data_IF_076068524717
#
_entry.id   IF_076068524717
#
_cell.length_a   1.000
_cell.length_b   1.000
_cell.length_c   1.000
_cell.angle_alpha   90.00
_cell.angle_beta   90.00
_cell.angle_gamma   90.00
#
_symmetry.space_group_name_H-M   'P 1'
#
loop_
_entity.id
_entity.type
_entity.pdbx_description
1 polymer ?
#
# COMPACT_ATOMS: atom_id res chain seq x y z
N UNK A 1 -73.06 6.86 -1.40
CA UNK A 1 -74.11 8.09 -2.12
C UNK A 1 -73.33 9.30 -1.56
N UNK A 2 -73.29 10.18 -2.72
CA UNK A 2 -73.91 10.42 -3.84
C UNK A 2 -73.42 11.22 -5.09
N UNK A 3 -73.17 11.06 -6.43
CA UNK A 3 -73.17 11.99 -6.78
C UNK A 3 -74.43 13.21 -7.59
N UNK A 4 -73.49 14.65 -7.90
CA UNK A 4 -74.22 15.54 -8.77
C UNK A 4 -73.65 16.61 -9.55
N UNK A 5 -73.48 16.28 -10.76
CA UNK A 5 -72.96 17.20 -11.98
C UNK A 5 -73.77 18.29 -11.64
N UNK A 6 -73.53 18.87 -12.14
CA UNK A 6 -74.47 19.82 -13.19
C UNK A 6 -73.32 20.65 -14.04
N UNK A 7 -73.41 21.04 -15.37
CA UNK A 7 -72.68 21.40 -16.43
C UNK A 7 -73.90 22.71 -17.30
N UNK A 8 -72.80 23.37 -17.69
CA UNK A 8 -72.97 24.91 -18.71
C UNK A 8 -72.01 24.57 -19.68
N UNK A 9 -72.51 24.87 -20.71
CA UNK A 9 -71.80 24.69 -22.82
C UNK A 9 -72.34 25.95 -23.02
N UNK A 10 -70.69 26.43 -23.96
CA UNK A 10 -70.20 27.03 -24.91
C UNK A 10 -70.93 28.45 -25.43
N UNK A 11 -70.34 29.60 -25.99
CA UNK A 11 -69.55 28.44 -27.32
C UNK A 11 -67.68 29.37 -27.49
N UNK A 12 -67.57 29.25 -28.92
CA UNK A 12 -66.26 29.65 -29.41
C UNK A 12 -66.38 30.39 -29.98
N UNK A 13 -65.07 31.48 -29.97
CA UNK A 13 -64.57 32.35 -31.52
C UNK A 13 -62.96 32.44 -31.22
N UNK A 14 -62.61 33.06 -32.68
CA UNK A 14 -61.16 32.26 -32.61
C UNK A 14 -60.26 33.32 -33.36
N UNK A 15 -59.28 34.21 -33.16
CA UNK A 15 -58.51 34.77 -34.63
C UNK A 15 -57.51 34.77 -33.48
N UNK A 16 -56.70 34.62 -34.90
CA UNK A 16 -55.29 35.11 -34.74
C UNK A 16 -54.76 36.45 -35.66
N UNK A 17 -53.60 37.58 -35.85
CA UNK A 17 -52.32 37.39 -35.55
C UNK A 17 -51.68 38.67 -34.66
N UNK A 18 -50.57 38.65 -34.01
CA UNK A 18 -49.73 39.47 -35.33
C UNK A 18 -48.11 39.57 -34.04
N UNK A 19 -47.11 39.61 -34.61
CA UNK A 19 -45.70 40.11 -34.17
C UNK A 19 -44.74 39.64 -33.05
N UNK A 20 -43.86 39.03 -32.90
CA UNK A 20 -43.20 39.85 -32.22
C UNK A 20 -41.13 40.04 -32.83
N UNK A 21 -40.70 41.56 -32.75
CA UNK A 21 -39.66 41.74 -33.15
C UNK A 21 -39.34 43.17 -32.12
N UNK A 22 -37.56 43.86 -31.48
CA UNK A 22 -36.72 42.87 -31.61
C UNK A 22 -36.23 43.91 -30.65
N UNK A 23 -35.27 43.38 -29.55
CA UNK A 23 -34.10 44.45 -29.22
C UNK A 23 -33.30 43.07 -28.13
N UNK A 24 -32.57 42.38 -28.53
CA UNK A 24 -31.20 42.67 -28.26
C UNK A 24 -30.41 43.12 -27.09
N UNK A 25 -29.52 41.93 -26.74
CA UNK A 25 -28.41 42.40 -25.88
C UNK A 25 -26.86 41.69 -26.26
N UNK A 26 -25.99 42.35 -26.88
CA UNK A 26 -24.87 42.10 -27.81
C UNK A 26 -23.63 42.21 -26.32
N UNK A 27 -23.37 40.49 -26.41
CA UNK A 27 -22.05 40.20 -26.45
C UNK A 27 -20.92 39.89 -27.06
N UNK A 28 -19.91 40.42 -27.50
CA UNK A 28 -19.40 40.28 -28.67
C UNK A 28 -18.62 39.47 -28.81
N UNK A 29 -18.45 38.86 -29.76
CA UNK A 29 -17.99 37.72 -30.05
C UNK A 29 -16.36 38.01 -30.63
N UNK A 30 -15.09 37.77 -30.41
CA UNK A 30 -14.20 37.16 -30.76
C UNK A 30 -13.66 35.85 -31.52
N UNK A 31 -14.14 35.06 -32.39
CA UNK A 31 -13.92 33.94 -32.88
C UNK A 31 -14.76 33.47 -34.34
N UNK A 32 -14.44 34.17 -35.30
CA UNK A 32 -15.00 33.55 -36.76
C UNK A 32 -13.70 33.19 -37.36
N UNK A 33 -13.86 31.62 -37.14
CA UNK A 33 -13.06 30.84 -37.56
C UNK A 33 -13.57 29.53 -37.57
N UNK A 34 -14.19 28.72 -38.28
CA UNK A 34 -14.49 27.34 -38.96
C UNK A 34 -14.81 26.51 -37.54
N UNK A 35 -16.43 26.57 -36.76
CA UNK A 35 -16.66 25.39 -36.06
C UNK A 35 -16.58 24.00 -36.45
N UNK A 36 -15.22 23.11 -36.48
CA UNK A 36 -15.23 22.13 -36.21
C UNK A 36 -15.55 21.29 -35.07
N UNK A 37 -16.64 20.45 -35.17
CA UNK A 37 -17.03 20.55 -33.91
C UNK A 37 -16.58 19.82 -32.70
N UNK A 38 -16.71 20.66 -31.46
CA UNK A 38 -15.91 20.59 -30.38
C UNK A 38 -15.24 19.26 -29.64
N UNK A 39 -16.20 17.77 -30.26
CA UNK A 39 -15.70 16.17 -29.69
C UNK A 39 -15.08 16.29 -30.83
N UNK A 40 -14.88 16.53 -32.15
CA UNK A 40 -13.84 16.00 -32.84
C UNK A 40 -12.43 16.80 -32.50
N UNK A 41 -12.55 18.14 -32.44
CA UNK A 41 -11.04 19.00 -32.02
C UNK A 41 -10.46 18.02 -30.87
N UNK A 42 -11.47 17.73 -29.87
CA UNK A 42 -10.58 17.48 -28.64
C UNK A 42 -10.77 15.90 -28.56
N UNK A 43 -11.17 14.80 -29.79
CA UNK A 43 -10.94 13.80 -29.61
C UNK A 43 -9.43 13.41 -30.57
N UNK A 44 -9.06 14.68 -31.61
CA UNK A 44 -7.64 14.83 -32.30
C UNK A 44 -6.36 14.98 -30.87
N UNK A 45 -7.28 16.01 -30.47
CA UNK A 45 -6.15 16.63 -29.20
C UNK A 45 -5.79 15.17 -28.24
N UNK A 46 -6.33 14.74 -27.58
CA UNK A 46 -6.11 13.42 -26.82
C UNK A 46 -5.72 12.41 -27.37
N UNK A 47 -6.18 12.35 -28.75
CA UNK A 47 -5.50 11.40 -29.48
C UNK A 47 -3.87 11.32 -29.74
N UNK A 48 -3.86 12.85 -30.18
CA UNK A 48 -2.06 13.48 -30.48
C UNK A 48 -1.58 13.44 -29.10
N UNK A 49 -2.22 13.95 -28.11
CA UNK A 49 -1.58 13.67 -26.58
C UNK A 49 -1.34 12.64 -26.44
N UNK A 50 -1.68 11.28 -26.25
CA UNK A 50 -1.79 10.18 -25.95
C UNK A 50 -0.61 9.09 -26.59
N UNK A 51 -0.58 9.48 -28.17
CA UNK A 51 -0.02 9.22 -29.02
C UNK A 51 1.43 9.83 -28.68
N UNK A 52 1.65 10.73 -28.67
CA UNK A 52 3.24 12.02 -28.28
C UNK A 52 3.51 11.32 -27.58
N UNK A 53 2.86 11.27 -26.07
CA UNK A 53 3.44 10.19 -24.96
C UNK A 53 3.77 9.09 -24.94
N UNK A 54 3.12 8.36 -25.51
CA UNK A 54 3.81 6.90 -26.13
C UNK A 54 4.88 6.91 -26.67
N UNK A 55 5.22 7.82 -27.76
CA UNK A 55 6.57 7.47 -28.79
C UNK A 55 7.49 8.33 -27.57
N UNK A 56 7.58 9.08 -27.21
CA UNK A 56 8.37 10.10 -26.03
C UNK A 56 8.99 8.80 -25.43
N UNK A 57 8.11 8.27 -24.73
CA UNK A 57 8.02 7.12 -23.69
C UNK A 57 9.26 5.98 -24.06
N UNK A 58 8.71 5.73 -25.48
CA UNK A 58 9.24 4.63 -25.73
C UNK A 58 10.56 4.69 -26.64
N UNK A 59 10.58 6.01 -27.01
CA UNK A 59 12.09 6.74 -27.32
C UNK A 59 13.06 6.40 -26.20
N UNK A 60 12.82 7.16 -25.38
CA UNK A 60 12.96 7.33 -23.74
C UNK A 60 13.83 5.93 -22.96
N UNK A 61 12.72 4.81 -23.37
CA UNK A 61 13.05 3.61 -22.75
C UNK A 61 14.04 3.47 -23.70
N UNK A 62 14.21 3.38 -25.00
CA UNK A 62 15.11 2.87 -25.91
C UNK A 62 16.36 3.41 -25.77
N UNK A 63 16.76 4.62 -25.60
CA UNK A 63 18.03 5.64 -24.97
C UNK A 63 19.04 4.41 -24.06
N UNK A 64 18.21 4.59 -22.39
CA UNK A 64 18.05 3.80 -21.89
C UNK A 64 18.68 2.87 -22.12
N UNK A 65 18.02 1.69 -22.78
CA UNK A 65 18.59 0.40 -23.11
C UNK A 65 19.86 0.33 -24.05
N UNK A 66 20.23 1.67 -25.05
CA UNK A 66 21.56 1.78 -25.62
C UNK A 66 21.88 2.75 -24.82
N UNK A 67 22.30 2.93 -23.67
CA UNK A 67 23.36 4.14 -23.34
C UNK A 67 23.59 5.66 -23.71
N UNK A 68 22.73 5.93 -24.84
CA UNK A 68 22.54 6.97 -25.54
C UNK A 68 22.36 8.41 -24.57
N UNK A 69 23.58 9.36 -24.64
CA UNK A 69 23.15 10.61 -23.80
C UNK A 69 21.69 10.71 -23.77
N UNK A 70 21.07 10.92 -23.00
CA UNK A 70 19.69 11.87 -22.74
C UNK A 70 19.54 12.98 -23.61
N UNK A 71 20.41 14.14 -23.15
CA UNK A 71 20.58 15.33 -24.07
C UNK A 71 20.48 15.74 -25.43
N UNK A 72 21.01 14.40 -26.49
CA UNK A 72 21.14 14.31 -27.37
C UNK A 72 19.69 13.93 -28.10
N UNK A 73 18.64 15.15 -28.45
CA UNK A 73 17.48 15.38 -29.12
C UNK A 73 17.68 15.03 -30.54
N UNK A 74 16.63 13.93 -30.55
CA UNK A 74 16.24 13.91 -32.32
C UNK A 74 15.72 14.81 -33.25
N UNK A 75 15.46 15.02 -34.07
CA UNK A 75 14.31 15.69 -34.90
C UNK A 75 12.95 15.62 -34.43
N UNK A 76 13.25 14.18 -35.04
CA UNK A 76 11.45 13.75 -34.35
C UNK A 76 10.58 13.91 -32.99
N UNK A 77 12.34 13.38 -32.23
CA UNK A 77 11.72 13.58 -30.78
C UNK A 77 11.51 15.03 -30.59
N UNK A 78 12.53 16.55 -31.01
CA UNK A 78 11.99 17.74 -30.92
C UNK A 78 10.33 17.99 -31.52
N UNK A 79 10.00 17.16 -32.53
CA UNK A 79 8.50 17.69 -33.35
C UNK A 79 7.45 16.95 -32.08
N UNK A 80 8.20 15.65 -31.58
CA UNK A 80 7.15 15.33 -30.24
C UNK A 80 7.08 16.10 -29.29
N UNK A 81 8.12 16.57 -28.56
CA UNK A 81 7.83 17.57 -27.57
C UNK A 81 7.26 18.73 -27.76
N UNK A 82 7.27 19.72 -28.90
CA UNK A 82 6.72 20.66 -29.68
C UNK A 82 5.14 20.28 -29.41
N UNK A 83 4.79 19.26 -30.49
CA UNK A 83 3.46 18.62 -30.36
C UNK A 83 3.25 18.20 -28.55
N UNK A 84 3.76 17.83 -27.97
CA UNK A 84 3.29 17.39 -26.30
C UNK A 84 3.24 18.51 -25.91
N UNK A 85 3.72 19.30 -26.21
CA UNK A 85 3.30 21.22 -25.22
C UNK A 85 2.12 21.49 -25.59
N UNK A 86 1.97 22.10 -27.25
CA UNK A 86 0.80 22.07 -27.77
C UNK A 86 -0.61 21.57 -27.12
N UNK A 87 -0.41 20.29 -27.20
CA UNK A 87 -1.89 19.43 -27.09
C UNK A 87 -1.94 19.76 -25.78
N UNK A 88 -0.65 19.72 -24.50
CA UNK A 88 -1.00 19.98 -23.19
C UNK A 88 -1.44 21.14 -22.78
N UNK A 89 -1.49 22.50 -23.59
CA UNK A 89 -1.79 24.19 -23.23
C UNK A 89 -3.38 23.91 -24.00
N UNK A 90 -3.26 22.82 -25.01
CA UNK A 90 -4.66 22.99 -25.32
C UNK A 90 -5.95 22.12 -24.68
N UNK A 91 -5.59 20.66 -24.25
CA UNK A 91 -6.08 20.44 -23.09
C UNK A 91 -6.06 21.42 -21.42
N UNK A 92 -5.26 22.07 -21.15
CA UNK A 92 -4.81 22.25 -19.90
C UNK A 92 -5.96 23.22 -20.53
N UNK A 93 -6.19 24.04 -21.38
CA UNK A 93 -7.04 25.64 -21.82
C UNK A 93 -8.66 25.25 -21.56
N UNK A 94 -8.79 24.03 -22.59
CA UNK A 94 -9.94 23.47 -22.43
C UNK A 94 -10.42 22.84 -20.88
N UNK A 95 -10.29 21.63 -20.79
CA UNK A 95 -10.81 21.12 -19.09
C UNK A 95 -10.02 22.29 -17.93
N UNK A 96 -9.33 22.83 -17.90
CA UNK A 96 -8.72 24.35 -17.14
C UNK A 96 -10.14 24.76 -16.41
N UNK A 97 -10.61 25.84 -17.59
CA UNK A 97 -11.86 26.55 -17.21
C UNK A 97 -12.76 26.34 -16.52
N UNK A 98 -13.56 25.00 -16.91
CA UNK A 98 -14.10 24.30 -16.23
C UNK A 98 -14.51 24.07 -14.56
N UNK A 99 -13.16 23.64 -14.84
CA UNK A 99 -12.52 23.27 -13.38
C UNK A 99 -12.22 24.36 -12.09
N UNK A 100 -11.65 25.40 -12.96
CA UNK A 100 -11.59 26.92 -12.33
C UNK A 100 -13.44 27.60 -12.18
N UNK A 101 -14.31 27.38 -13.14
CA UNK A 101 -15.35 27.95 -12.99
C UNK A 101 -16.43 27.15 -12.42
N UNK A 102 -16.15 25.78 -11.85
CA UNK A 102 -16.66 25.28 -10.46
C UNK A 102 -15.98 25.38 -9.46
N UNK A 103 -15.14 26.26 -9.50
CA UNK A 103 -14.36 26.34 -8.32
C UNK A 103 -14.93 28.09 -7.53
N UNK A 104 -15.03 28.54 -8.57
CA UNK A 104 -15.46 30.26 -8.11
C UNK A 104 -16.77 30.52 -7.95
N UNK A 105 -17.55 29.78 -9.43
CA UNK A 105 -19.31 30.13 -9.34
C UNK A 105 -19.83 29.50 -8.66
N UNK A 106 -19.72 28.71 -7.08
CA UNK A 106 -21.09 28.45 -6.04
C UNK A 106 -22.54 29.10 -6.22
N UNK A 107 -23.37 28.28 -7.04
CA UNK A 107 -25.00 28.89 -6.90
C UNK A 107 -25.59 29.30 -5.47
N UNK A 108 -26.13 30.04 -5.23
CA UNK A 108 -26.60 30.20 -3.56
C UNK A 108 -28.05 29.20 -3.70
N UNK A 109 -27.93 28.70 -2.32
CA UNK A 109 -29.00 28.07 -1.92
C UNK A 109 -30.44 28.76 -1.26
N UNK A 110 -30.87 29.52 -2.49
CA UNK A 110 -32.15 29.89 -2.20
C UNK A 110 -33.40 29.63 -3.11
N UNK A 111 -34.04 28.38 -2.82
CA UNK A 111 -35.76 28.44 -2.28
C UNK A 111 -35.58 26.70 -1.65
N UNK A 112 -35.79 27.21 -0.49
CA UNK A 112 -36.34 26.30 0.59
C UNK A 112 -37.22 26.58 1.79
N UNK A 113 -37.78 28.01 1.86
CA UNK A 113 -38.09 28.90 3.24
C UNK A 113 -39.47 28.26 3.54
N UNK A 114 -40.29 27.70 4.76
CA UNK A 114 -41.52 27.22 5.28
C UNK A 114 -41.06 25.93 5.61
N UNK A 115 -41.29 25.89 7.02
CA UNK A 115 -42.14 26.88 7.82
C UNK A 115 -41.12 26.75 9.56
N UNK A 116 -40.95 27.43 10.75
CA UNK A 116 -40.47 27.33 11.75
C UNK A 116 -39.49 28.69 11.60
N UNK A 117 -40.50 29.92 11.41
CA UNK A 117 -39.65 31.33 12.47
C UNK A 117 -39.69 30.90 14.03
N UNK A 118 -38.99 31.50 14.67
CA UNK A 118 -38.73 32.19 16.51
C UNK A 118 -37.78 30.71 17.09
N UNK A 119 -36.13 31.10 16.76
CA UNK A 119 -35.71 30.49 18.10
C UNK A 119 -34.32 31.45 17.84
N UNK A 120 -33.47 32.15 16.90
CA UNK A 120 -32.18 32.12 16.25
C UNK A 120 -31.90 33.78 16.64
N UNK A 121 -32.59 34.66 17.24
CA UNK A 121 -32.45 36.07 17.60
C UNK A 121 -31.23 36.02 18.65
N UNK A 122 -31.06 35.28 19.28
CA UNK A 122 -30.28 35.69 20.99
C UNK A 122 -28.78 35.62 20.66
N UNK A 123 -27.87 34.97 19.67
CA UNK A 123 -26.85 34.41 19.91
C UNK A 123 -26.29 35.20 18.37
N UNK A 124 -26.98 36.13 18.08
CA UNK A 124 -26.06 37.17 16.66
C UNK A 124 -25.57 38.03 17.20
N UNK A 125 -24.67 37.70 19.15
CA UNK A 125 -24.24 39.75 19.72
C UNK A 125 -23.25 39.41 20.11
N UNK A 126 -22.18 38.21 19.80
CA UNK A 126 -21.21 38.28 20.98
C UNK A 126 -19.70 38.18 19.67
N UNK A 127 -19.78 37.66 18.88
CA UNK A 127 -18.53 37.69 17.75
C UNK A 127 -18.55 39.18 16.93
N UNK A 128 -18.35 40.05 17.42
CA UNK A 128 -17.87 41.22 16.95
C UNK A 128 -16.92 41.79 17.09
N UNK A 129 -15.28 41.05 17.94
CA UNK A 129 -14.23 41.62 17.42
C UNK A 129 -13.59 41.51 16.88
N UNK A 130 -13.17 42.85 16.06
CA UNK A 130 -12.33 42.67 15.13
C UNK A 130 -10.98 43.42 15.43
N UNK A 131 -9.99 42.24 15.11
CA UNK A 131 -8.58 42.54 15.29
C UNK A 131 -7.95 42.12 13.68
N UNK A 132 -7.00 42.55 13.49
CA UNK A 132 -6.93 42.70 11.46
C UNK A 132 -5.97 41.49 11.58
N UNK A 133 -6.50 41.08 10.03
CA UNK A 133 -5.56 40.18 9.31
C UNK A 133 -4.65 40.78 8.70
N UNK A 134 -3.41 40.48 8.70
CA UNK A 134 -2.52 41.64 8.12
C UNK A 134 -0.59 41.49 8.79
N UNK A 135 -0.27 40.09 8.34
CA UNK A 135 1.02 40.26 7.43
C UNK A 135 1.49 38.97 6.77
N UNK A 136 1.61 39.06 5.73
CA UNK A 136 2.82 38.16 5.08
C UNK A 136 3.91 37.84 5.81
N UNK A 137 4.19 37.18 6.84
CA UNK A 137 6.20 37.16 7.40
C UNK A 137 6.65 36.70 6.12
N UNK A 138 7.35 37.26 5.19
CA UNK A 138 8.78 36.80 4.78
C UNK A 138 9.80 36.20 6.09
N UNK A 139 9.59 35.10 5.82
CA UNK A 139 10.78 33.66 6.36
C UNK A 139 12.22 33.95 5.90
N UNK A 140 12.41 35.00 5.57
CA UNK A 140 13.91 34.89 5.24
C UNK A 140 14.95 34.06 6.30
N UNK A 141 15.41 33.20 6.22
CA UNK A 141 16.40 32.13 6.21
C UNK A 141 17.39 32.95 6.99
N UNK A 142 17.38 32.60 8.32
CA UNK A 142 18.46 33.78 8.56
C UNK A 142 19.93 33.37 8.09
N UNK A 143 21.02 34.16 7.82
CA UNK A 143 21.99 33.69 7.49
C UNK A 143 23.07 32.77 8.06
N UNK A 144 23.14 31.62 7.22
CA UNK A 144 23.74 30.64 8.07
C UNK A 144 25.01 30.98 8.28
N UNK A 145 25.64 30.97 9.42
CA UNK A 145 26.76 31.48 10.33
C UNK A 145 27.95 30.74 9.47
N UNK A 146 29.10 31.64 9.06
CA UNK A 146 29.68 31.46 8.19
C UNK A 146 30.65 30.08 8.51
N UNK A 147 31.03 29.27 7.48
CA UNK A 147 31.18 27.69 7.57
C UNK A 147 32.51 27.26 8.69
N UNK A 148 31.79 27.22 9.83
CA UNK A 148 33.12 27.00 10.80
C UNK A 148 34.38 26.04 10.05
N UNK A 149 35.42 26.13 10.29
CA UNK A 149 36.16 25.33 9.63
C UNK A 149 36.34 24.08 9.59
N UNK A 150 35.81 23.01 8.12
CA UNK A 150 35.94 21.34 8.24
C UNK A 150 36.47 21.41 9.23
N UNK A 151 36.43 20.62 10.41
CA UNK A 151 36.95 20.31 11.24
C UNK A 151 37.00 19.05 10.36
N UNK A 152 38.66 18.57 9.55
CA UNK A 152 39.22 18.08 8.94
C UNK A 152 39.14 16.39 9.51
N UNK A 153 37.82 15.63 9.23
CA UNK A 153 37.74 14.41 9.79
C UNK A 153 38.87 14.03 9.37
N UNK A 154 39.51 13.60 11.11
CA UNK A 154 40.74 13.29 11.39
C UNK A 154 41.15 12.04 10.61
N UNK A 155 41.39 11.69 10.24
CA UNK A 155 41.56 10.05 8.98
C UNK A 155 41.05 9.03 10.71
N UNK A 156 40.29 8.99 11.51
CA UNK A 156 40.38 7.62 12.36
C UNK A 156 40.82 6.66 11.54
N UNK A 157 41.83 6.18 11.86
CA UNK A 157 42.20 5.31 11.12
C UNK A 157 41.84 4.21 11.01
N UNK A 158 41.84 2.95 9.85
CA UNK A 158 41.71 1.69 9.93
C UNK A 158 42.04 1.08 10.88
N UNK A 159 41.06 1.51 12.10
CA UNK A 159 40.84 0.63 13.50
C UNK A 159 40.00 -0.61 12.70
N UNK A 160 40.04 -1.16 11.71
CA UNK A 160 39.84 -2.74 11.67
C UNK A 160 39.32 -3.22 13.04
N UNK A 161 37.68 -3.37 13.66
CA UNK A 161 37.64 -3.69 14.57
C UNK A 161 38.10 -5.65 14.78
N UNK A 162 39.46 -5.36 15.49
CA UNK A 162 40.39 -6.54 15.31
C UNK A 162 39.40 -7.15 16.34
N UNK A 163 38.62 -8.03 16.44
CA UNK A 163 38.40 -8.58 16.85
C UNK A 163 39.46 -10.17 17.13
N UNK A 164 40.00 -10.07 18.77
CA UNK A 164 41.21 -10.76 18.91
C UNK A 164 40.38 -12.37 18.58
N UNK A 165 40.65 -12.41 17.39
CA UNK A 165 40.71 -14.27 16.55
C UNK A 165 42.27 -15.01 17.85
N UNK A 166 41.69 -15.73 18.16
CA UNK A 166 42.80 -17.18 18.93
C UNK A 166 42.92 -17.78 18.03
N UNK A 167 44.50 -17.93 18.11
CA UNK A 167 44.72 -19.64 17.44
C UNK A 167 43.81 -20.70 17.00
N UNK A 168 43.25 -20.96 18.04
CA UNK A 168 41.78 -21.91 17.99
C UNK A 168 41.14 -21.10 16.82
N UNK A 169 40.78 -19.92 16.72
CA UNK A 169 39.59 -19.38 16.03
C UNK A 169 40.13 -19.39 14.19
N UNK A 170 41.23 -18.89 14.03
CA UNK A 170 42.15 -19.42 12.72
C UNK A 170 42.38 -20.61 12.33
N UNK A 171 41.89 -21.95 13.17
CA UNK A 171 42.17 -22.97 12.78
C UNK A 171 40.55 -23.36 11.96
N UNK A 172 39.44 -23.02 13.07
CA UNK A 172 38.17 -22.94 12.85
C UNK A 172 38.09 -22.26 11.72
N UNK A 173 38.01 -21.11 11.33
CA UNK A 173 38.21 -20.41 10.31
C UNK A 173 38.71 -21.39 8.94
N UNK A 174 39.79 -21.66 8.89
CA UNK A 174 40.58 -22.73 7.97
C UNK A 174 39.90 -23.81 7.83
N UNK A 175 39.04 -24.48 8.66
CA UNK A 175 38.42 -25.41 8.83
C UNK A 175 37.01 -24.98 7.96
N UNK A 176 36.42 -24.30 8.09
CA UNK A 176 35.02 -23.94 7.17
C UNK A 176 35.30 -22.94 5.84
N UNK A 177 36.49 -22.23 5.70
CA UNK A 177 36.80 -21.93 4.46
C UNK A 177 37.15 -23.14 3.39
N UNK A 178 38.05 -23.89 4.22
CA UNK A 178 38.25 -25.73 3.22
C UNK A 178 36.93 -26.28 3.06
N UNK A 179 35.96 -26.37 3.92
CA UNK A 179 34.90 -26.61 3.82
C UNK A 179 34.35 -28.14 4.38
N UNK A 180 35.26 -28.35 5.32
CA UNK A 180 35.58 -29.24 6.27
C UNK A 180 34.75 -28.92 7.46
N UNK A 181 34.71 -28.30 8.04
CA UNK A 181 33.54 -27.87 9.32
C UNK A 181 32.15 -27.00 8.64
N UNK A 182 30.62 -27.37 8.59
CA UNK A 182 29.43 -27.02 7.76
C UNK A 182 29.65 -25.78 8.89
N UNK A 183 29.56 -24.83 7.99
CA UNK A 183 28.91 -23.13 9.11
C UNK A 183 27.90 -23.25 9.41
N UNK A 184 26.88 -24.22 9.50
CA UNK A 184 25.32 -23.90 10.57
C UNK A 184 25.49 -24.85 11.75
N UNK A 185 26.96 -25.53 11.62
CA UNK A 185 27.04 -26.29 13.07
C UNK A 185 28.01 -25.45 14.29
N UNK A 186 28.93 -24.17 13.83
CA UNK A 186 29.13 -23.36 14.27
C UNK A 186 28.43 -23.09 16.52
N UNK A 187 27.28 -22.64 16.35
CA UNK A 187 26.64 -22.29 17.26
C UNK A 187 26.72 -23.69 18.57
N UNK A 188 26.45 -24.60 17.73
CA UNK A 188 26.44 -25.68 18.51
C UNK A 188 27.53 -26.84 19.45
N UNK A 189 28.69 -26.26 18.54
CA UNK A 189 29.90 -26.78 18.27
C UNK A 189 31.07 -25.67 19.34
N UNK A 190 30.85 -24.19 19.53
CA UNK A 190 31.25 -24.02 20.45
C UNK A 190 30.48 -22.82 21.36
N UNK A 191 29.26 -23.06 21.49
CA UNK A 191 28.49 -22.48 22.74
C UNK A 191 28.24 -21.49 22.49
N UNK A 192 29.21 -20.98 22.05
CA UNK A 192 28.94 -19.33 22.39
C UNK A 192 28.17 -18.27 20.54
N UNK A 193 27.29 -18.39 20.44
CA UNK A 193 26.75 -17.80 18.83
C UNK A 193 26.83 -16.26 18.19
N UNK A 194 27.78 -14.68 19.53
CA UNK A 194 28.29 -14.45 18.66
C UNK A 194 30.33 -14.59 18.27
N UNK A 195 30.49 -15.46 18.91
CA UNK A 195 32.08 -16.11 18.49
C UNK A 195 31.83 -17.12 17.02
N UNK A 196 30.60 -17.73 17.54
CA UNK A 196 30.48 -18.23 16.02
C UNK A 196 29.86 -17.27 14.71
N UNK A 197 28.98 -16.47 15.05
CA UNK A 197 28.77 -15.60 13.56
C UNK A 197 29.92 -14.74 13.83
N UNK A 198 31.35 -14.29 14.47
CA UNK A 198 32.37 -13.60 14.48
C UNK A 198 33.30 -14.61 13.32
N UNK A 199 33.57 -15.85 14.02
CA UNK A 199 34.04 -17.07 12.70
C UNK A 199 33.37 -16.68 11.67
N UNK A 200 32.20 -17.17 11.45
CA UNK A 200 31.25 -16.99 10.13
C UNK A 200 31.85 -15.94 9.20
N UNK A 201 31.32 -14.16 9.52
CA UNK A 201 31.80 -13.58 8.86
C UNK A 201 33.34 -13.62 8.52
N UNK A 202 34.15 -13.98 9.40
CA UNK A 202 35.30 -14.15 9.01
C UNK A 202 36.00 -14.94 7.78
N UNK A 203 35.18 -15.85 7.79
CA UNK A 203 35.30 -17.21 6.82
C UNK A 203 34.28 -16.75 5.64
N UNK A 204 33.60 -16.09 5.64
CA UNK A 204 32.71 -15.14 4.71
C UNK A 204 33.45 -14.19 3.76
N UNK A 205 34.40 -13.28 4.84
CA UNK A 205 35.17 -12.35 4.08
C UNK A 205 36.26 -13.39 2.99
N UNK A 206 36.93 -14.71 3.77
CA UNK A 206 38.08 -14.86 2.88
C UNK A 206 37.46 -16.01 1.67
N UNK A 207 36.31 -16.23 1.65
CA UNK A 207 35.73 -17.11 1.07
C UNK A 207 35.51 -16.18 -0.63
N UNK A 208 34.83 -15.01 -0.39
CA UNK A 208 34.42 -13.44 -0.93
C UNK A 208 35.12 -12.84 -1.39
N UNK A 209 36.43 -12.84 -0.61
CA UNK A 209 37.38 -11.60 -1.22
C UNK A 209 36.64 -10.60 -0.59
N UNK A 210 36.04 -9.83 -0.01
CA UNK A 210 34.90 -9.22 0.06
C UNK A 210 35.22 -8.64 1.60
N UNK A 211 35.29 -7.70 1.99
CA UNK A 211 34.74 -6.91 3.13
C UNK A 211 33.57 -6.69 3.75
N UNK A 212 33.41 -7.22 5.20
CA UNK A 212 31.83 -6.69 5.60
C UNK A 212 32.43 -5.00 6.28
N UNK A 213 32.85 -4.12 6.29
CA UNK A 213 33.16 -3.30 6.98
C UNK A 213 31.64 -3.04 6.81
N UNK A 214 31.50 -2.06 7.95
CA UNK A 214 30.14 -1.23 7.68
C UNK A 214 28.36 -2.02 8.17
N UNK A 215 29.06 -3.87 8.25
CA UNK A 215 27.90 -4.65 8.83
C UNK A 215 28.41 -4.46 10.40
N UNK A 216 27.93 -4.51 11.33
CA UNK A 216 28.04 -4.41 12.82
C UNK A 216 27.99 -5.99 13.09
N UNK A 217 28.71 -6.04 14.37
CA UNK A 217 28.42 -7.30 15.08
C UNK A 217 28.21 -7.35 16.31
N UNK A 218 29.23 -6.17 17.35
CA UNK A 218 28.65 -6.20 18.61
C UNK A 218 27.53 -5.63 18.91
N UNK A 219 26.91 -5.46 20.46
CA UNK A 219 25.63 -4.79 20.69
C UNK A 219 24.72 -5.55 20.05
N UNK A 220 24.68 -6.97 19.97
CA UNK A 220 23.51 -7.64 19.41
C UNK A 220 23.70 -8.90 20.52
N UNK A 221 22.41 -9.69 20.71
CA UNK A 221 22.15 -10.69 21.30
C UNK A 221 21.97 -11.89 20.53
N UNK A 222 23.06 -12.63 20.02
CA UNK A 222 22.79 -13.66 18.86
C UNK A 222 21.98 -14.86 19.68
N UNK A 223 22.22 -15.22 21.06
CA UNK A 223 21.06 -16.22 21.59
C UNK A 223 19.57 -16.06 21.13
N UNK A 224 19.61 -14.73 21.50
CA UNK A 224 18.01 -14.79 21.19
C UNK A 224 17.00 -14.95 20.13
N UNK A 225 17.82 -15.15 18.71
CA UNK A 225 17.95 -15.30 17.51
C UNK A 225 18.14 -17.00 17.21
N UNK A 226 18.80 -17.60 18.29
CA UNK A 226 18.98 -19.07 17.85
C UNK A 226 18.02 -20.05 17.88
N UNK A 227 17.89 -20.62 16.45
CA UNK A 227 16.53 -21.38 16.18
C UNK A 227 15.34 -20.69 16.24
N UNK A 228 15.28 -19.53 16.20
CA UNK A 228 13.68 -18.35 16.17
C UNK A 228 14.03 -17.75 14.73
N UNK A 229 14.64 -16.76 14.44
CA UNK A 229 14.78 -15.63 13.59
C UNK A 229 15.18 -15.85 12.74
N UNK A 230 16.93 -16.43 12.57
CA UNK A 230 17.62 -16.43 11.62
C UNK A 230 18.70 -17.46 11.60
N UNK A 231 19.17 -18.07 10.48
CA UNK A 231 20.15 -18.89 10.41
C UNK A 231 21.32 -18.23 9.79
N UNK A 232 22.16 -19.09 10.59
CA UNK A 232 23.80 -18.99 10.06
C UNK A 232 24.46 -17.32 10.23
N UNK A 233 24.11 -16.25 10.84
CA UNK A 233 24.25 -14.60 11.33
C UNK A 233 25.84 -14.38 10.72
N UNK A 234 25.91 -13.16 10.62
CA UNK A 234 27.15 -12.66 10.47
C UNK A 234 27.25 -11.46 10.70
N UNK A 235 26.38 -10.71 11.61
CA UNK A 235 26.20 -9.66 11.59
C UNK A 235 24.66 -9.29 11.37
N UNK A 236 24.42 -7.68 11.63
CA UNK A 236 23.09 -7.29 11.62
C UNK A 236 23.08 -5.96 10.94
N UNK A 237 21.44 -5.40 10.36
CA UNK A 237 21.44 -4.00 9.62
C UNK A 237 20.85 -3.36 10.32
N UNK A 238 21.76 -2.27 10.93
CA UNK A 238 20.67 -0.86 11.52
C UNK A 238 19.94 -0.01 10.43
N UNK A 239 18.55 -0.27 10.99
CA UNK A 239 17.75 0.72 10.23
C UNK A 239 16.70 2.06 11.06
N UNK A 240 17.34 3.29 10.47
CA UNK A 240 16.67 4.38 11.46
C UNK A 240 15.19 4.05 11.69
N UNK A 241 15.13 4.78 12.85
CA UNK A 241 13.80 4.87 13.46
C UNK A 241 13.22 5.83 13.78
N UNK A 242 12.29 6.44 13.28
CA UNK A 242 11.70 7.71 13.90
C UNK A 242 10.23 7.65 14.33
N UNK A 243 9.68 8.35 14.60
CA UNK A 243 8.60 8.32 15.60
C UNK A 243 7.33 9.93 14.72
N UNK A 244 6.34 9.06 14.47
CA UNK A 244 5.09 10.20 14.40
C UNK A 244 4.27 9.78 14.57
N UNK A 245 3.17 11.30 15.47
CA UNK A 245 2.48 11.74 16.50
C UNK A 245 2.29 12.81 16.72
N UNK A 246 1.66 12.91 18.06
CA UNK A 246 -0.02 11.74 18.05
C UNK A 246 -0.89 11.89 16.97
N UNK A 247 -0.89 10.27 17.00
CA UNK A 247 -2.43 9.89 16.56
C UNK A 247 -3.28 9.90 16.88
N UNK A 248 -4.03 9.94 17.05
CA UNK A 248 -5.85 10.13 17.59
C UNK A 248 -6.37 9.24 16.83
N UNK A 249 -6.78 8.46 17.50
CA UNK A 249 -7.83 7.20 16.97
C UNK A 249 -8.38 6.49 18.21
N UNK A 250 -9.90 6.35 17.45
CA UNK A 250 -10.89 5.73 18.59
C UNK A 250 -10.34 6.13 20.10
N UNK A 251 -10.57 7.61 20.54
CA UNK A 251 -10.19 8.65 21.47
C UNK A 251 -8.77 8.14 22.25
N UNK A 252 -7.54 7.43 21.79
CA UNK A 252 -6.52 7.28 22.37
C UNK A 252 -5.53 8.08 21.37
N UNK A 253 -4.29 8.57 21.87
CA UNK A 253 -3.04 9.27 21.06
C UNK A 253 -2.59 8.11 20.96
N UNK A 254 -1.29 7.88 19.62
CA UNK A 254 -0.86 6.76 20.08
C UNK A 254 0.76 7.43 19.30
N UNK A 255 1.78 7.60 19.56
CA UNK A 255 3.39 7.57 19.34
C UNK A 255 3.36 6.77 18.12
N UNK A 256 3.71 6.64 16.74
CA UNK A 256 4.17 5.68 16.27
C UNK A 256 5.27 5.48 15.86
N UNK A 257 5.95 4.19 15.99
CA UNK A 257 7.66 4.09 15.63
C UNK A 257 7.61 3.55 14.24
N UNK A 258 8.30 4.25 13.78
CA UNK A 258 8.66 3.80 11.87
C UNK A 258 10.04 3.64 11.70
N UNK A 259 10.19 2.47 11.31
CA UNK A 259 11.87 1.72 11.00
C UNK A 259 12.01 2.25 9.12
N UNK A 260 12.84 3.00 8.71
CA UNK A 260 12.50 3.37 7.12
C UNK A 260 13.81 3.73 6.83
N UNK A 261 14.23 3.77 5.93
CA UNK A 261 15.32 4.53 4.82
C UNK A 261 14.89 5.50 3.70
N UNK A 262 13.55 5.23 3.84
CA UNK A 262 12.98 6.18 2.89
C UNK A 262 12.83 7.91 3.48
N UNK A 263 13.51 9.05 2.81
CA UNK A 263 13.66 10.18 2.84
C UNK A 263 11.88 10.95 2.75
N UNK A 264 11.37 12.04 4.01
CA UNK A 264 10.45 12.30 4.25
C UNK A 264 9.16 11.25 4.52
N UNK A 265 9.21 10.22 4.50
CA UNK A 265 8.11 8.91 4.71
C UNK A 265 7.50 9.33 6.40
N UNK A 266 8.68 9.51 7.33
CA UNK A 266 8.19 10.28 8.62
C UNK A 266 7.60 11.22 8.69
N UNK A 267 8.03 12.24 8.05
CA UNK A 267 8.12 13.51 8.17
C UNK A 267 6.40 14.09 7.49
N UNK A 268 6.54 13.01 6.66
CA UNK A 268 4.79 13.01 5.56
C UNK A 268 3.88 12.29 6.62
N UNK A 269 4.08 11.42 7.26
CA UNK A 269 3.13 10.65 7.79
C UNK A 269 2.78 11.43 9.65
N UNK A 270 3.62 12.23 10.09
CA UNK A 270 3.57 13.15 11.40
C UNK A 270 2.64 14.06 10.54
N UNK A 271 2.90 14.70 9.73
CA UNK A 271 1.81 15.87 9.01
C UNK A 271 0.13 15.29 9.02
N UNK A 272 0.37 13.83 8.54
CA UNK A 272 -0.80 13.24 8.12
C UNK A 272 -1.33 13.05 10.16
N UNK A 273 -0.79 12.66 10.73
CA UNK A 273 -1.15 12.55 12.69
C UNK A 273 -1.70 14.08 12.53
N UNK A 274 -0.91 15.17 12.34
CA UNK A 274 -1.58 16.15 12.86
C UNK A 274 -3.12 16.77 12.05
N UNK A 275 -2.67 16.76 10.84
CA UNK A 275 -4.19 16.61 9.99
C UNK A 275 -5.56 16.35 10.97
N UNK A 276 -5.19 14.47 11.53
CA UNK A 276 -6.03 13.80 11.52
C UNK A 276 -6.68 14.46 12.93
N UNK A 277 -5.66 14.77 13.89
CA UNK A 277 -5.66 14.98 15.26
C UNK A 277 -6.59 16.27 15.37
N UNK A 278 -6.16 17.51 14.27
CA UNK A 278 -7.13 19.03 14.19
C UNK A 278 -8.36 18.15 14.11
N UNK A 279 -8.79 17.73 13.62
CA UNK A 279 -9.66 17.45 12.76
C UNK A 279 -11.05 16.15 13.73
N UNK A 280 -10.22 15.88 15.24
CA UNK A 280 -11.07 15.13 16.34
C UNK A 280 -10.27 13.87 15.95
N UNK A 281 -9.61 13.31 15.51
CA UNK A 281 -9.41 12.33 15.38
C UNK A 281 -9.76 11.35 14.19
N UNK A 282 -9.40 10.02 14.20
CA UNK A 282 -10.02 8.89 13.17
C UNK A 282 -10.80 7.95 14.49
N UNK A 283 -11.84 7.13 13.66
CA UNK A 283 -12.47 6.23 14.44
C UNK A 283 -12.02 4.76 12.97
N UNK A 284 -11.65 3.60 13.70
CA UNK A 284 -11.16 2.38 12.95
C UNK A 284 -12.08 1.22 13.67
N UNK A 285 -12.64 0.52 13.17
CA UNK A 285 -13.38 -0.90 13.17
C UNK A 285 -12.47 -1.93 12.81
N UNK A 286 -12.13 -3.21 13.44
CA UNK A 286 -12.11 -4.44 13.09
C UNK A 286 -13.01 -5.06 12.47
N UNK A 287 -13.22 -5.34 10.88
CA UNK A 287 -14.40 -5.90 10.23
C UNK A 287 -14.31 -7.54 10.24
N UNK A 288 -13.00 -8.00 10.48
CA UNK A 288 -12.37 -9.76 10.71
C UNK A 288 -11.13 -10.11 10.83
N UNK A 289 -11.11 -11.08 12.05
CA UNK A 289 -9.98 -11.24 11.91
C UNK A 289 -9.95 -12.99 11.86
N UNK A 290 -8.95 -13.49 11.05
CA UNK A 290 -8.57 -14.83 10.85
C UNK A 290 -7.95 -15.02 9.75
N UNK A 291 -6.67 -15.57 10.38
CA UNK A 291 -5.36 -16.03 9.73
C UNK A 291 -5.73 -17.30 8.48
N UNK A 292 -5.12 -17.63 7.59
CA UNK A 292 -5.98 -18.38 6.68
C UNK A 292 -4.36 -19.40 6.23
N UNK A 293 -4.69 -20.44 6.20
CA UNK A 293 -3.67 -21.52 5.24
C UNK A 293 -4.33 -22.30 4.38
N UNK A 294 -3.82 -22.54 2.90
CA UNK A 294 -4.69 -23.05 2.26
C UNK A 294 -4.08 -24.19 1.84
N UNK A 295 -3.82 -25.45 1.52
CA UNK A 295 -3.33 -26.70 1.47
C UNK A 295 -3.93 -26.79 -0.06
N UNK A 296 -3.12 -27.50 -0.87
CA UNK A 296 -3.54 -28.34 -2.55
C UNK A 296 -3.47 -29.72 -2.01
N UNK A 297 -4.17 -30.46 -2.26
CA UNK A 297 -4.46 -32.17 -2.07
C UNK A 297 -5.58 -32.50 -3.80
N UNK A 298 -4.59 -33.83 -4.15
CA UNK A 298 -5.02 -34.22 -5.28
C UNK A 298 -6.09 -35.58 -4.99
N UNK A 299 -6.97 -35.97 -5.91
CA UNK A 299 -7.37 -37.14 -6.27
C UNK A 299 -7.45 -38.15 -7.25
N UNK A 300 -7.40 -39.27 -7.83
CA UNK A 300 -7.73 -40.00 -8.78
C UNK A 300 -8.38 -39.34 -10.21
N UNK A 301 -9.53 -38.50 -9.63
CA UNK A 301 -10.64 -38.19 -10.55
C UNK A 301 -10.78 -36.41 -9.78
N UNK A 302 -12.07 -36.00 -10.26
CA UNK A 302 -12.56 -34.94 -10.04
C UNK A 302 -13.66 -35.09 -9.04
N UNK A 303 -14.62 -36.30 -9.32
CA UNK A 303 -15.44 -36.71 -8.30
C UNK A 303 -15.04 -37.05 -7.10
N UNK A 304 -14.11 -37.46 -6.73
CA UNK A 304 -13.58 -38.16 -5.37
C UNK A 304 -12.96 -36.35 -4.58
N UNK A 305 -12.59 -35.66 -5.19
CA UNK A 305 -12.33 -34.04 -5.14
C UNK A 305 -13.53 -33.55 -4.53
N UNK A 306 -14.62 -33.82 -5.19
CA UNK A 306 -16.29 -33.15 -5.04
C UNK A 306 -16.67 -33.75 -3.54
N UNK A 307 -16.15 -35.40 -3.68
CA UNK A 307 -16.50 -35.88 -2.28
C UNK A 307 -16.39 -35.21 -1.14
N UNK A 308 -14.68 -35.03 -1.30
CA UNK A 308 -13.89 -34.21 -0.04
C UNK A 308 -14.76 -32.74 0.08
N UNK A 309 -14.71 -32.29 -0.87
CA UNK A 309 -15.37 -30.94 -0.55
C UNK A 309 -16.52 -30.99 -0.04
N UNK A 310 -17.48 -31.53 -0.27
CA UNK A 310 -19.03 -31.95 0.60
C UNK A 310 -18.70 -32.24 1.65
N UNK A 311 -17.44 -33.50 2.18
CA UNK A 311 -17.62 -33.44 3.34
C UNK A 311 -17.02 -32.42 4.17
N UNK A 312 -15.83 -31.49 3.74
CA UNK A 312 -15.36 -30.31 4.93
C UNK A 312 -16.17 -28.92 4.81
N UNK A 313 -17.26 -28.94 4.06
CA UNK A 313 -17.78 -27.69 4.01
C UNK A 313 -19.73 -28.05 4.29
N UNK A 314 -19.69 -29.27 4.92
CA UNK A 314 -20.62 -29.84 6.01
C UNK A 314 -20.90 -29.59 7.17
N UNK A 315 -22.26 -28.89 7.84
CA UNK A 315 -21.79 -28.31 9.21
C UNK A 315 -21.71 -29.49 10.24
N UNK A 316 -22.25 -30.44 9.76
CA UNK A 316 -22.04 -31.93 10.54
C UNK A 316 -20.65 -32.16 10.70
N UNK A 317 -19.65 -32.32 10.26
CA UNK A 317 -18.21 -32.56 10.11
C UNK A 317 -17.74 -31.84 10.86
N UNK A 318 -17.86 -30.34 10.43
CA UNK A 318 -17.25 -29.08 10.59
C UNK A 318 -16.79 -29.13 12.95
N UNK A 319 -18.10 -29.40 13.52
CA UNK A 319 -17.09 -29.31 14.61
C UNK A 319 -15.89 -30.58 15.43
N UNK A 320 -16.19 -31.62 14.42
CA UNK A 320 -15.02 -33.11 14.12
C UNK A 320 -13.66 -32.47 14.13
N UNK A 321 -13.96 -31.67 12.90
CA UNK A 321 -11.92 -30.80 12.12
C UNK A 321 -12.03 -29.56 13.01
N UNK A 322 -12.98 -28.99 14.00
CA UNK A 322 -13.12 -27.97 14.20
C UNK A 322 -11.85 -28.47 16.01
N UNK A 323 -12.41 -29.67 16.61
CA UNK A 323 -12.01 -30.10 17.39
C UNK A 323 -10.46 -30.90 16.74
N UNK A 324 -10.16 -31.30 15.73
CA UNK A 324 -8.94 -32.14 15.37
C UNK A 324 -7.73 -30.77 15.04
N UNK A 325 -8.15 -29.27 14.32
CA UNK A 325 -7.41 -28.14 14.80
C UNK A 325 -7.29 -27.84 15.81
N UNK A 326 -8.42 -27.76 16.77
CA UNK A 326 -7.62 -26.69 17.86
C UNK A 326 -6.94 -27.61 18.71
N UNK A 327 -7.10 -28.92 18.84
CA UNK A 327 -5.67 -29.52 19.18
C UNK A 327 -4.25 -29.48 19.24
N UNK A 328 -4.12 -28.64 18.34
CA UNK A 328 -2.43 -27.86 18.05
C UNK A 328 -2.39 -26.86 18.61
N UNK A 329 -3.26 -26.47 19.70
CA UNK A 329 -2.99 -25.10 19.98
C UNK A 329 -3.81 -24.32 21.05
N UNK A 330 -3.39 -23.99 22.51
CA UNK A 330 -4.50 -23.46 23.04
C UNK A 330 -5.27 -21.84 22.41
N UNK A 331 -4.76 -21.39 21.67
CA UNK A 331 -4.93 -20.49 20.76
C UNK A 331 -5.86 -20.56 20.21
N UNK A 332 -5.25 -21.20 18.22
CA UNK A 332 -5.53 -21.56 17.38
C UNK A 332 -7.52 -22.04 17.84
N UNK A 333 -8.35 -21.40 16.93
CA UNK A 333 -10.02 -21.74 16.87
C UNK A 333 -9.97 -21.87 15.11
N UNK A 334 -10.54 -23.09 14.90
CA UNK A 334 -11.14 -22.89 13.38
C UNK A 334 -12.30 -21.84 13.31
N UNK A 335 -12.50 -21.54 12.61
CA UNK A 335 -13.48 -20.17 12.18
C UNK A 335 -14.40 -20.70 10.30
N UNK A 336 -13.69 -21.54 9.72
CA UNK A 336 -14.47 -21.87 8.94
C UNK A 336 -13.25 -22.64 7.53
N UNK A 337 -13.98 -23.41 6.54
CA UNK A 337 -13.47 -23.83 5.73
C UNK A 337 -13.70 -23.60 4.37
N UNK A 338 -13.19 -23.07 3.21
CA UNK A 338 -14.02 -22.84 1.95
C UNK A 338 -12.95 -23.60 0.48
N UNK A 339 -13.63 -24.46 0.08
CA UNK A 339 -13.17 -25.23 -1.06
C UNK A 339 -13.20 -24.79 -2.37
N UNK A 340 -12.39 -25.21 -2.89
CA UNK A 340 -12.27 -24.77 -4.59
C UNK A 340 -12.00 -25.83 -5.44
N UNK A 341 -12.57 -26.20 -6.29
CA UNK A 341 -11.74 -27.33 -7.19
C UNK A 341 -11.36 -26.90 -8.32
N UNK A 342 -10.15 -27.76 -8.69
CA UNK A 342 -10.00 -27.47 -9.99
C UNK A 342 -9.39 -28.81 -10.50
N UNK A 343 -10.68 -29.55 -11.62
CA UNK A 343 -10.55 -30.71 -11.98
C UNK A 343 -10.55 -31.23 -11.01
N UNK A 344 -9.00 -32.23 -10.61
CA UNK A 344 -8.86 -33.38 -10.07
C UNK A 344 -8.24 -32.60 -8.56
N UNK A 345 -7.67 -31.35 -8.27
CA UNK A 345 -6.96 -30.84 -7.50
C UNK A 345 -8.56 -29.92 -6.65
N UNK A 346 -7.83 -30.07 -5.09
CA UNK A 346 -9.09 -29.36 -3.79
C UNK A 346 -7.83 -28.53 -3.51
N UNK A 347 -8.49 -27.03 -3.57
CA UNK A 347 -7.87 -25.92 -2.61
C UNK A 347 -8.96 -26.26 -1.60
N UNK A 348 -8.26 -25.96 -0.56
CA UNK A 348 -9.06 -26.03 0.65
C UNK A 348 -8.39 -25.10 2.12
N UNK A 349 -9.36 -23.85 1.60
CA UNK A 349 -8.75 -22.14 2.98
C UNK A 349 -9.05 -22.70 3.84
N UNK A 350 -8.66 -23.12 4.97
CA UNK A 350 -9.04 -23.16 6.32
C UNK A 350 -8.99 -21.52 7.02
N UNK A 351 -9.40 -21.02 7.91
CA UNK A 351 -9.43 -19.56 8.09
C UNK A 351 -9.80 -19.76 9.75
N UNK A 352 -9.04 -19.07 10.41
CA UNK A 352 -9.08 -19.65 12.23
C UNK A 352 -8.42 -18.33 13.03
N UNK A 353 -8.82 -17.72 14.31
CA UNK A 353 -8.75 -17.51 14.93
C UNK A 353 -6.55 -17.29 15.41
N UNK A 354 -6.08 -16.75 15.72
CA UNK A 354 -4.54 -17.03 16.61
C UNK A 354 -4.37 -16.28 17.27
N UNK A 355 -5.34 -15.34 18.41
CA UNK A 355 -5.01 -14.80 19.56
C UNK A 355 -4.37 -13.24 19.01
N UNK A 356 -3.55 -12.72 19.82
CA UNK A 356 -2.11 -11.92 19.51
C UNK A 356 -1.21 -12.24 18.54
N UNK A 357 -0.50 -13.39 18.36
CA UNK A 357 -0.05 -13.95 17.25
C UNK A 357 -0.52 -13.37 15.94
N UNK A 358 0.33 -13.40 14.76
CA UNK A 358 -0.05 -13.53 13.40
C UNK A 358 -0.39 -15.26 13.20
N UNK A 359 0.34 -16.18 13.84
CA UNK A 359 0.04 -17.37 13.85
C UNK A 359 0.10 -18.67 12.85
N UNK A 360 0.65 -18.37 11.85
CA UNK A 360 1.30 -18.61 10.76
C UNK A 360 1.50 -20.17 10.62
N UNK A 361 2.67 -20.37 11.26
CA UNK A 361 3.30 -21.81 11.86
C UNK A 361 1.99 -23.06 13.05
N UNK A 362 1.52 -21.88 13.70
CA UNK A 362 0.04 -22.19 14.54
C UNK A 362 -1.33 -22.85 13.52
N UNK A 363 -1.13 -22.30 12.17
CA UNK A 363 -2.05 -22.22 11.34
C UNK A 363 -1.90 -23.68 10.39
N UNK A 364 -0.93 -23.46 10.07
CA UNK A 364 -0.22 -24.42 9.30
C UNK A 364 0.07 -26.32 10.03
N UNK A 365 0.42 -26.16 11.25
CA UNK A 365 0.51 -27.73 12.24
C UNK A 365 -1.06 -27.92 12.59
N UNK A 366 -2.06 -27.00 12.98
CA UNK A 366 -3.34 -27.46 12.49
C UNK A 366 -4.20 -27.93 11.65
N UNK A 367 -3.77 -27.29 10.29
CA UNK A 367 -4.15 -27.98 8.71
C UNK A 367 -3.36 -29.05 8.90
N UNK A 368 -2.08 -29.58 9.31
CA UNK A 368 -1.37 -30.72 9.35
C UNK A 368 -2.33 -32.05 10.13
N UNK A 369 -2.56 -31.40 11.09
CA UNK A 369 -3.26 -32.26 11.62
C UNK A 369 -4.68 -32.36 11.51
N UNK A 370 -5.25 -31.85 10.45
CA UNK A 370 -6.95 -31.86 9.84
C UNK A 370 -6.14 -33.10 8.64
N UNK A 371 -5.49 -32.82 7.93
CA UNK A 371 -5.00 -33.68 6.85
C UNK A 371 -4.24 -35.09 7.00
N UNK A 372 -3.79 -34.66 8.38
CA UNK A 372 -4.05 -36.38 8.77
C UNK A 372 -4.83 -37.61 9.01
N UNK A 373 -5.85 -36.77 9.72
CA UNK A 373 -6.72 -37.37 10.50
C UNK A 373 -7.89 -37.55 8.75
N UNK A 374 -7.92 -36.78 7.78
CA UNK A 374 -8.93 -37.03 6.56
C UNK A 374 -7.91 -38.19 6.19
N UNK A 375 -6.85 -38.81 5.90
CA UNK A 375 -5.94 -39.31 5.38
C UNK A 375 -6.88 -41.10 5.50
N UNK A 376 -7.66 -40.71 7.04
CA UNK A 376 -8.28 -42.10 7.36
C UNK A 376 -9.09 -42.64 6.63
N UNK A 377 -9.99 -41.51 6.10
CA UNK A 377 -11.37 -42.05 5.12
C UNK A 377 -10.89 -41.38 4.01
N UNK A 378 -10.00 -40.59 3.11
CA UNK A 378 -9.99 -40.40 2.04
C UNK A 378 -8.32 -40.98 2.01
N UNK A 379 -8.12 -42.30 2.11
CA UNK A 379 -6.38 -42.73 1.83
C UNK A 379 -6.30 -42.51 0.00
N UNK A 380 -7.23 -42.25 -0.56
CA UNK A 380 -6.53 -41.86 -2.03
C UNK A 380 -5.99 -40.65 -2.44
N UNK A 381 -6.12 -40.13 -1.28
CA UNK A 381 -5.67 -38.33 -0.97
C UNK A 381 -4.30 -38.19 -0.91
N UNK A 382 -3.80 -37.02 -2.55
CA UNK A 382 -2.23 -36.93 -2.50
C UNK A 382 -2.26 -35.51 -2.17
N UNK A 383 -1.07 -35.23 -0.77
CA UNK A 383 -1.09 -33.73 -0.16
C UNK A 383 0.25 -33.37 -1.13
N UNK A 384 -0.30 -32.26 -2.39
CA UNK A 384 0.55 -31.86 -2.79
C UNK A 384 1.50 -30.77 -2.56
N UNK A 385 0.63 -30.11 -1.69
CA UNK A 385 1.72 -29.45 -0.33
C UNK A 385 0.60 -28.31 0.70
N UNK A 386 1.11 -28.21 1.69
CA UNK A 386 0.38 -27.55 2.75
C UNK A 386 -0.25 -25.66 2.42
N UNK A 387 0.50 -25.46 1.47
CA UNK A 387 0.71 -24.00 0.59
C UNK A 387 0.52 -23.89 -0.93
N UNK A 388 -1.19 -24.50 -1.33
CA UNK A 388 -1.39 -24.36 -3.03
C UNK A 388 -1.39 -23.18 -3.22
N UNK A 389 -1.03 -21.83 -2.75
CA UNK A 389 -1.47 -20.72 -2.79
C UNK A 389 -2.34 -19.88 -3.00
N UNK A 390 -3.60 -21.03 -2.04
CA UNK A 390 -4.86 -20.03 -2.35
C UNK A 390 -5.12 -19.42 -0.83
N UNK A 391 -4.34 -19.52 -0.21
CA UNK A 391 -4.25 -18.51 1.22
C UNK A 391 -4.21 -17.38 0.80
N UNK A 392 -2.90 -17.27 -0.47
CA UNK A 392 -1.88 -16.12 -1.19
C UNK A 392 -1.32 -15.45 0.24
N UNK A 393 -0.35 -15.93 1.04
CA UNK A 393 0.61 -15.43 1.39
C UNK A 393 1.54 -15.17 0.99
N UNK A 394 1.70 -13.80 1.14
CA UNK A 394 2.98 -13.34 0.53
C UNK A 394 2.86 -12.44 -0.98
N UNK A 395 1.85 -12.57 -1.70
CA UNK A 395 1.30 -12.38 -2.85
C UNK A 395 0.36 -11.73 -3.14
N UNK A 396 0.11 -10.61 -3.79
CA UNK A 396 -0.76 -10.16 -4.52
C UNK A 396 -1.56 -10.83 -5.15
N UNK A 397 -3.19 -11.34 -4.92
CA UNK A 397 -3.72 -11.44 -6.20
C UNK A 397 -3.84 -10.25 -7.22
N UNK A 398 -3.57 -10.54 -7.87
CA UNK A 398 -4.13 -9.84 -9.33
C UNK A 398 -4.82 -10.23 -9.82
#
# INVERSE_FOLDING_TARGET
>A
MEAHRLSSTKPVQALKPTKKISLEEDTGKASDALPLPLYLTNALFFTLFFSVVYFLLSRWREKIRTSTPLHVVTFSEIIAILSFFASFIYLLGFFGIDFVQSLVFQPSPDVWIAEEEDDEVLLAKEDARKVPCGQALDCSLPPLPPAAPIVTVQKVFDEKPVTVLTEEDEEIIKSVVAGTTPSYSLELKLGDCKRAAAIRREALQRLTGKSLSGLPLDGFDYESILGQCCEMPVGYVQIPVGIAGPLLVNGREYSVPMATTEGCLVASTNRGCKAIHLSGGATSVLLKDGMTRAPCVRFGNAKRAADLKLYLEDPDNFETLSVVFNRSSRFGRLQGIKCAIAGKNLYIRFTCSTGDAMGMNMVSKGVQNVLDFLQTDFPDMDVIGISGNYCSDKNRLR
#
